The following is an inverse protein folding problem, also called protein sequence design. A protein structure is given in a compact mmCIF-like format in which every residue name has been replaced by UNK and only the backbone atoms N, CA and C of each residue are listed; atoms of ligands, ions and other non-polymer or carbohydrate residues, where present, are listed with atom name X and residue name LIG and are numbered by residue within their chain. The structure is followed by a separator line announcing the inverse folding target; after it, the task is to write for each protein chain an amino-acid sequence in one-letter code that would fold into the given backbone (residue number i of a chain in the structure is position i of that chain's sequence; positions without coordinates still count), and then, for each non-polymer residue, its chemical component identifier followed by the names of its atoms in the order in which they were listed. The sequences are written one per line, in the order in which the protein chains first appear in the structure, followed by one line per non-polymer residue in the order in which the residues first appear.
data_IF_322643280343
#
_entry.id   IF_322643280343
#
_cell.length_a   1.000
_cell.length_b   1.000
_cell.length_c   1.000
_cell.angle_alpha   90.00
_cell.angle_beta   90.00
_cell.angle_gamma   90.00
#
_symmetry.space_group_name_H-M   'P 1'
#
loop_
_entity.id
_entity.type
_entity.pdbx_description
1 polymer ?
#
# COMPACT_ATOMS: atom_id res chain seq x y z
N UNK A 1 -79.77 -46.52 58.87
CA UNK A 1 -79.25 -46.41 57.31
C UNK A 1 -79.65 -45.15 56.61
N UNK A 2 -78.38 -44.62 56.29
CA UNK A 2 -76.74 -44.65 56.30
C UNK A 2 -76.42 -43.10 56.34
N UNK A 3 -75.34 -42.69 57.43
CA UNK A 3 -74.88 -41.12 56.93
C UNK A 3 -73.62 -41.52 55.94
N UNK A 4 -73.95 -40.44 54.77
CA UNK A 4 -72.57 -39.91 54.14
C UNK A 4 -72.75 -38.56 54.28
N UNK A 5 -71.86 -38.32 54.61
CA UNK A 5 -71.62 -37.10 54.58
C UNK A 5 -70.66 -36.25 53.38
N UNK A 6 -71.18 -34.69 52.59
CA UNK A 6 -70.40 -34.39 51.68
C UNK A 6 -69.32 -33.50 51.87
N UNK A 7 -68.20 -34.02 50.87
CA UNK A 7 -67.09 -33.88 51.24
C UNK A 7 -66.85 -32.73 50.27
N UNK A 8 -66.95 -31.26 50.91
CA UNK A 8 -66.76 -30.17 49.34
C UNK A 8 -65.25 -30.09 48.60
N UNK A 9 -65.06 -29.79 47.94
CA UNK A 9 -64.22 -29.65 46.86
C UNK A 9 -62.75 -29.02 47.70
N UNK A 10 -61.89 -28.98 47.37
CA UNK A 10 -60.49 -28.57 47.99
C UNK A 10 -60.31 -27.64 46.58
N UNK A 11 -60.43 -26.04 47.26
CA UNK A 11 -60.50 -25.37 46.24
C UNK A 11 -58.83 -24.82 46.81
N UNK A 12 -57.49 -24.76 46.07
CA UNK A 12 -56.31 -24.18 46.63
C UNK A 12 -56.04 -22.70 46.92
N UNK A 13 -56.50 -22.16 47.79
CA UNK A 13 -56.11 -20.46 48.58
C UNK A 13 -54.67 -20.59 48.09
N UNK A 14 -54.31 -20.22 47.10
CA UNK A 14 -52.72 -20.13 46.84
C UNK A 14 -52.24 -18.97 45.43
N UNK A 15 -52.88 -18.12 45.05
CA UNK A 15 -52.86 -17.11 44.16
C UNK A 15 -52.54 -15.59 44.73
N UNK A 16 -52.48 -15.51 45.49
CA UNK A 16 -51.52 -14.51 46.32
C UNK A 16 -50.06 -14.33 46.45
N UNK A 17 -49.17 -15.62 46.15
CA UNK A 17 -48.16 -15.87 46.43
C UNK A 17 -47.22 -15.62 44.78
N UNK A 18 -47.72 -15.96 44.11
CA UNK A 18 -46.95 -16.17 42.70
C UNK A 18 -46.87 -14.64 41.92
N UNK A 19 -47.10 -13.50 41.99
CA UNK A 19 -47.23 -11.98 40.94
C UNK A 19 -46.07 -11.60 42.23
N UNK A 20 -45.60 -11.72 43.50
CA UNK A 20 -44.82 -11.36 44.15
C UNK A 20 -43.31 -11.74 43.84
N UNK A 21 -43.51 -13.12 43.64
CA UNK A 21 -42.13 -13.81 43.79
C UNK A 21 -41.81 -13.89 42.34
N UNK A 22 -42.82 -13.35 41.18
CA UNK A 22 -42.21 -13.18 40.04
C UNK A 22 -41.67 -11.95 40.20
N UNK A 23 -42.24 -10.93 40.52
CA UNK A 23 -41.98 -9.51 40.05
C UNK A 23 -40.14 -9.81 40.88
N UNK A 24 -40.17 -10.52 42.39
CA UNK A 24 -38.46 -10.26 42.87
C UNK A 24 -37.60 -10.95 42.22
N UNK A 25 -38.20 -12.07 41.13
CA UNK A 25 -37.05 -12.58 40.48
C UNK A 25 -36.69 -11.64 39.11
N UNK A 26 -38.00 -11.24 38.42
CA UNK A 26 -37.73 -10.40 36.97
C UNK A 26 -36.47 -8.94 37.86
N UNK A 27 -37.11 -8.20 39.14
CA UNK A 27 -36.08 -7.01 39.98
C UNK A 27 -34.63 -7.55 39.76
N UNK A 28 -34.81 -8.99 40.60
CA UNK A 28 -33.55 -9.27 41.02
C UNK A 28 -32.87 -9.55 39.43
N UNK A 29 -33.07 -10.62 38.40
CA UNK A 29 -32.71 -10.69 37.00
C UNK A 29 -32.18 -9.26 36.30
N UNK A 30 -32.69 -8.09 36.42
CA UNK A 30 -32.76 -6.90 35.66
C UNK A 30 -31.30 -6.33 36.71
N UNK A 31 -31.22 -5.66 37.97
CA UNK A 31 -30.25 -5.31 38.82
C UNK A 31 -28.89 -6.42 38.06
N UNK A 32 -29.01 -7.57 37.94
CA UNK A 32 -27.91 -8.31 37.98
C UNK A 32 -27.35 -8.20 36.55
N UNK A 33 -28.21 -7.65 35.59
CA UNK A 33 -28.07 -7.65 34.24
C UNK A 33 -27.56 -6.06 33.85
N UNK A 34 -27.92 -5.13 34.72
CA UNK A 34 -27.36 -3.66 35.02
C UNK A 34 -25.98 -3.88 35.27
N UNK A 35 -25.64 -4.45 36.01
CA UNK A 35 -24.44 -4.95 37.00
C UNK A 35 -23.23 -5.34 36.30
N UNK A 36 -23.96 -6.57 35.56
CA UNK A 36 -23.01 -7.52 34.71
C UNK A 36 -23.05 -6.01 33.43
N UNK A 37 -23.63 -5.97 32.82
CA UNK A 37 -23.53 -4.97 31.55
C UNK A 37 -22.81 -3.90 31.93
N UNK A 38 -22.98 -3.35 33.46
CA UNK A 38 -21.93 -2.61 33.76
C UNK A 38 -20.45 -2.54 34.12
N UNK A 39 -20.43 -3.51 35.28
CA UNK A 39 -18.89 -4.19 35.26
C UNK A 39 -18.06 -4.79 33.29
N UNK A 40 -18.65 -5.20 32.61
CA UNK A 40 -18.34 -5.65 31.07
C UNK A 40 -18.00 -4.07 29.97
N UNK A 41 -18.58 -3.19 30.30
CA UNK A 41 -18.34 -1.86 30.19
C UNK A 41 -17.02 -1.47 30.31
N UNK A 42 -16.67 -1.39 31.92
CA UNK A 42 -16.03 -0.53 32.40
C UNK A 42 -14.84 -1.22 32.18
N UNK A 43 -14.86 -2.79 31.94
CA UNK A 43 -13.61 -3.55 31.64
C UNK A 43 -13.18 -3.17 29.64
N UNK A 44 -14.11 -3.02 29.27
CA UNK A 44 -14.19 -2.92 27.77
C UNK A 44 -13.42 -1.28 27.91
N UNK A 45 -13.82 -0.47 28.70
CA UNK A 45 -13.49 1.44 28.65
C UNK A 45 -12.14 1.03 29.16
N UNK A 46 -11.41 0.42 30.18
CA UNK A 46 -10.30 0.30 30.35
C UNK A 46 -9.16 -0.36 29.54
N UNK A 47 -9.77 -1.39 28.89
CA UNK A 47 -8.78 -2.24 28.27
C UNK A 47 -9.00 -2.15 26.88
N UNK A 48 -9.74 -1.35 26.36
CA UNK A 48 -9.52 -0.42 24.79
C UNK A 48 -8.38 -0.58 23.98
N UNK A 49 -7.61 1.05 24.94
CA UNK A 49 -6.79 1.62 24.81
C UNK A 49 -5.47 0.56 24.78
N UNK A 50 -5.42 -0.07 25.49
CA UNK A 50 -4.49 -1.51 25.73
C UNK A 50 -4.35 -2.26 24.55
N UNK A 51 -5.51 -2.30 24.11
CA UNK A 51 -5.82 -3.48 22.37
C UNK A 51 -5.04 -2.64 21.81
N UNK A 52 -5.62 -1.14 21.65
CA UNK A 52 -5.00 -0.41 20.27
C UNK A 52 -3.52 -0.12 20.20
N UNK A 53 -2.76 -0.22 21.44
CA UNK A 53 -1.38 0.20 21.67
C UNK A 53 -0.67 -1.18 21.12
N UNK A 54 -1.36 -2.47 21.72
CA UNK A 54 -0.77 -3.94 21.47
C UNK A 54 -0.81 -4.17 20.49
N UNK A 55 -1.96 -3.91 19.36
CA UNK A 55 -2.24 -3.68 17.82
C UNK A 55 -1.46 -2.83 17.36
N UNK A 56 -1.11 -1.59 17.30
CA UNK A 56 -0.18 -0.76 16.62
C UNK A 56 1.37 -1.10 17.06
N UNK A 57 2.05 -1.40 18.12
CA UNK A 57 3.21 -2.29 18.77
C UNK A 57 3.37 -3.48 17.16
N UNK A 58 2.14 -4.63 17.49
CA UNK A 58 2.36 -5.97 16.82
C UNK A 58 2.36 -5.46 15.43
N UNK A 59 1.61 -4.63 14.43
CA UNK A 59 2.05 -3.75 13.31
C UNK A 59 3.15 -3.09 12.94
N UNK A 60 3.76 -1.85 13.58
CA UNK A 60 4.81 -1.77 13.66
C UNK A 60 6.25 -2.76 13.24
N UNK A 61 6.35 -3.76 14.17
CA UNK A 61 7.10 -4.81 14.67
C UNK A 61 7.16 -5.51 13.39
N UNK A 62 6.18 -5.66 12.99
CA UNK A 62 5.86 -6.46 11.36
C UNK A 62 6.39 -5.56 10.43
N UNK A 63 6.19 -4.45 10.07
CA UNK A 63 6.97 -3.49 9.20
C UNK A 63 8.24 -3.04 9.39
N UNK A 64 8.83 -3.69 10.81
CA UNK A 64 10.61 -3.67 11.00
C UNK A 64 11.29 -4.66 10.74
N UNK A 65 10.32 -5.93 10.77
CA UNK A 65 10.65 -6.92 9.64
C UNK A 65 11.04 -6.84 8.37
N UNK A 66 10.95 -6.00 7.55
CA UNK A 66 10.80 -5.40 6.35
C UNK A 66 11.73 -4.24 6.21
N UNK A 67 11.16 -3.37 6.83
CA UNK A 67 12.21 -2.22 6.57
C UNK A 67 12.85 -2.13 8.50
N UNK A 68 14.22 -2.36 8.27
CA UNK A 68 14.27 -2.21 9.66
C UNK A 68 14.81 -1.27 10.24
N UNK A 69 14.46 -0.65 11.91
CA UNK A 69 14.53 0.95 12.32
C UNK A 69 16.22 1.39 12.48
N UNK A 70 17.39 0.71 12.09
CA UNK A 70 18.49 1.24 11.27
C UNK A 70 18.56 2.23 10.18
N UNK A 71 17.51 2.09 9.80
CA UNK A 71 17.06 2.73 8.06
C UNK A 71 16.74 4.20 8.20
N UNK A 72 15.74 4.24 9.24
CA UNK A 72 14.52 5.01 9.25
C UNK A 72 14.45 5.52 10.75
N UNK A 73 14.16 7.35 11.20
CA UNK A 73 13.69 7.37 12.10
C UNK A 73 12.35 8.21 12.54
N UNK A 74 11.41 7.72 11.58
CA UNK A 74 9.76 8.01 11.24
C UNK A 74 9.47 6.61 12.51
N UNK A 75 7.96 6.63 12.96
CA UNK A 75 6.91 6.00 12.91
C UNK A 75 6.33 5.44 11.32
N UNK A 76 6.65 4.21 10.81
CA UNK A 76 6.05 3.83 9.33
C UNK A 76 4.62 4.05 9.49
N UNK A 77 4.14 3.61 10.69
CA UNK A 77 2.80 3.69 10.66
C UNK A 77 1.77 5.01 10.77
N UNK A 78 2.64 6.44 10.92
CA UNK A 78 2.39 7.62 10.84
C UNK A 78 2.55 8.27 9.44
N UNK A 79 3.27 7.50 8.52
CA UNK A 79 3.31 8.04 7.20
C UNK A 79 3.06 6.79 6.11
N UNK A 80 1.58 6.98 6.19
CA UNK A 80 0.60 6.13 5.23
C UNK A 80 0.23 7.12 4.45
N UNK A 81 0.19 6.15 2.87
CA UNK A 81 -0.21 7.30 1.91
C UNK A 81 -0.78 6.35 0.89
N UNK A 82 -1.98 6.64 0.21
CA UNK A 82 -3.50 5.98 -0.34
C UNK A 82 -1.99 5.56 -1.76
N UNK A 83 -2.17 4.25 -1.95
CA UNK A 83 -2.17 3.86 -3.62
C UNK A 83 -3.58 3.13 -4.09
N UNK A 84 -3.79 4.19 -5.54
CA UNK A 84 -4.26 3.41 -5.84
C UNK A 84 -4.49 2.49 -6.43
N UNK A 85 -6.13 1.72 -7.32
CA UNK A 85 -5.99 0.28 -7.43
C UNK A 85 -4.79 0.47 -9.06
N UNK A 86 -4.00 -1.06 -8.93
CA UNK A 86 -2.69 -1.50 -9.84
C UNK A 86 -2.69 -2.06 -10.46
N UNK A 87 -3.04 -2.69 -11.86
CA UNK A 87 -2.62 -3.78 -12.20
C UNK A 87 -1.27 -4.50 -12.21
N UNK A 88 -0.64 -3.24 -12.13
CA UNK A 88 1.01 -3.78 -12.08
C UNK A 88 1.06 -4.60 -10.12
N UNK A 89 0.81 -3.87 -9.21
CA UNK A 89 0.50 -4.67 -8.05
C UNK A 89 -0.44 -5.62 -7.69
N UNK A 90 -0.98 -5.76 -8.85
CA UNK A 90 -2.49 -6.87 -8.57
C UNK A 90 -3.46 -6.48 -7.47
N UNK A 91 -3.41 -5.04 -7.17
CA UNK A 91 -4.44 -3.85 -6.36
C UNK A 91 -5.73 -3.70 -6.99
N UNK A 92 -6.76 -4.92 -6.72
CA UNK A 92 -8.57 -4.56 -7.36
C UNK A 92 -8.94 -3.19 -7.14
N UNK A 93 -8.46 -2.77 -5.78
CA UNK A 93 -9.46 -1.91 -4.52
C UNK A 93 -7.85 -0.89 -4.25
N UNK A 94 -8.19 0.27 -3.86
CA UNK A 94 -7.32 1.37 -3.18
C UNK A 94 -6.90 0.28 -1.83
N UNK A 95 -5.33 0.93 -1.74
CA UNK A 95 -4.49 -0.08 -0.26
C UNK A 95 -3.38 1.16 0.35
N UNK A 96 -2.50 0.46 1.24
CA UNK A 96 -2.05 1.39 1.78
C UNK A 96 -0.97 1.56 1.78
N UNK A 97 0.38 2.37 1.25
CA UNK A 97 1.91 2.20 1.34
C UNK A 97 2.38 2.76 2.34
N UNK A 98 3.16 2.49 2.78
CA UNK A 98 3.92 3.31 3.55
C UNK A 98 5.52 3.94 3.67
N UNK A 99 5.72 5.21 3.98
CA UNK A 99 7.08 5.90 3.94
C UNK A 99 8.30 5.56 4.63
N UNK A 100 9.17 5.28 4.67
CA UNK A 100 10.33 5.01 5.58
C UNK A 100 11.20 6.30 5.79
N UNK A 101 11.26 7.17 6.41
CA UNK A 101 12.14 8.53 6.58
C UNK A 101 12.87 8.61 6.88
N UNK A 102 14.60 9.38 6.82
CA UNK A 102 15.10 9.28 7.84
C UNK A 102 15.67 10.48 7.72
N UNK A 103 15.93 11.34 8.70
CA UNK A 103 16.54 13.11 8.81
C UNK A 103 15.19 14.17 7.98
N UNK A 104 14.02 13.52 7.76
CA UNK A 104 13.17 14.41 6.84
C UNK A 104 13.05 13.63 5.31
N UNK A 105 13.74 12.87 4.89
CA UNK A 105 14.08 12.39 3.38
C UNK A 105 12.98 10.87 3.61
N UNK A 106 12.32 10.45 2.39
CA UNK A 106 12.29 9.13 2.54
C UNK A 106 13.40 8.46 1.43
N UNK A 107 13.44 7.38 2.60
CA UNK A 107 14.40 6.49 2.11
C UNK A 107 14.08 5.00 1.70
N UNK A 108 13.11 4.79 1.72
CA UNK A 108 12.15 3.43 1.50
C UNK A 108 10.77 3.19 1.40
N UNK A 109 9.73 3.06 0.67
CA UNK A 109 8.69 3.08 0.68
C UNK A 109 8.42 1.07 1.10
N UNK A 110 7.13 0.76 1.38
CA UNK A 110 6.25 -0.45 1.86
C UNK A 110 5.35 -0.40 0.60
N UNK A 111 5.51 -1.42 -0.27
CA UNK A 111 4.46 -1.54 -1.08
C UNK A 111 3.63 -2.62 -0.83
N UNK A 112 1.82 -3.02 -0.75
CA UNK A 112 1.43 -4.27 -1.17
C UNK A 112 1.29 -4.15 -2.24
N UNK A 113 1.67 -6.03 -2.42
CA UNK A 113 1.64 -6.22 -3.63
C UNK A 113 0.49 -7.92 -3.33
N UNK A 114 -0.35 -8.02 -4.75
CA UNK A 114 -0.83 -8.96 -4.61
C UNK A 114 -0.86 -9.83 -6.12
N UNK A 115 -0.69 -11.19 -5.98
CA UNK A 115 -0.42 -12.23 -7.22
C UNK A 115 -1.99 -13.00 -7.12
N UNK A 116 -2.72 -13.50 -7.80
CA UNK A 116 -3.46 -14.14 -8.32
C UNK A 116 -2.71 -15.29 -8.92
N UNK A 117 -1.80 -15.66 -9.08
CA UNK A 117 -1.06 -16.57 -9.52
C UNK A 117 -0.14 -17.78 -8.50
N UNK A 118 -0.57 -17.60 -6.87
CA UNK A 118 -0.07 -18.42 -6.06
C UNK A 118 -1.31 -20.05 -6.28
N UNK A 119 -0.74 -21.24 -6.11
CA UNK A 119 -1.05 -22.21 -6.49
C UNK A 119 -2.29 -22.23 -5.75
N UNK A 120 -2.58 -22.48 -4.72
CA UNK A 120 -4.06 -22.06 -3.45
C UNK A 120 -4.50 -21.21 -3.63
N UNK A 121 -4.24 -19.91 -4.16
CA UNK A 121 -5.08 -18.40 -4.81
C UNK A 121 -4.22 -17.65 -4.15
N UNK A 122 -4.72 -16.47 -3.90
CA UNK A 122 -4.10 -15.20 -3.89
C UNK A 122 -3.35 -15.23 -2.56
N UNK A 123 -1.58 -14.67 -3.18
CA UNK A 123 -0.41 -14.07 -2.32
C UNK A 123 -0.40 -13.09 -2.00
N UNK A 124 -0.57 -12.35 -1.03
CA UNK A 124 -0.41 -10.86 -1.15
C UNK A 124 0.79 -10.81 0.01
N UNK A 125 1.82 -9.90 -0.42
CA UNK A 125 3.20 -9.80 -0.04
C UNK A 125 3.22 -8.01 0.26
N UNK A 126 3.82 -7.85 1.22
CA UNK A 126 4.51 -6.42 1.61
C UNK A 126 6.10 -6.58 0.64
N UNK A 127 6.41 -5.93 0.13
CA UNK A 127 7.97 -5.86 -0.31
C UNK A 127 7.90 -3.88 -0.09
N UNK A 128 9.59 -3.62 0.91
CA UNK A 128 10.22 -2.75 1.11
C UNK A 128 10.87 -2.12 -0.38
N UNK A 129 11.32 -1.11 -0.68
CA UNK A 129 11.95 -0.89 -1.34
C UNK A 129 12.67 0.44 -1.15
N UNK A 130 14.16 0.56 -1.25
CA UNK A 130 14.75 1.47 -1.02
C UNK A 130 15.10 2.44 -2.17
N UNK A 131 15.06 3.78 -2.05
CA UNK A 131 15.51 4.82 -2.66
C UNK A 131 16.15 4.46 -3.93
N UNK A 132 17.02 3.59 -4.01
CA UNK A 132 17.76 3.24 -5.01
C UNK A 132 17.15 2.50 -5.76
N UNK A 133 16.34 1.84 -5.43
CA UNK A 133 15.39 0.99 -5.70
C UNK A 133 15.92 -0.80 -6.07
N UNK A 134 16.55 -0.82 -4.73
CA UNK A 134 17.17 -2.28 -4.03
C UNK A 134 16.08 -2.41 -3.38
N UNK A 135 15.70 -3.71 -3.40
CA UNK A 135 14.84 -4.06 -2.07
C UNK A 135 15.20 -4.45 -0.66
N UNK A 136 14.66 -3.30 -0.12
CA UNK A 136 14.56 -3.72 1.77
C UNK A 136 14.27 -5.02 2.63
N UNK A 137 13.34 -5.44 1.81
CA UNK A 137 12.70 -6.76 2.43
C UNK A 137 11.18 -7.14 1.58
N UNK A 138 10.99 -8.58 1.76
CA UNK A 138 9.54 -8.91 1.36
C UNK A 138 9.25 -9.73 2.42
N UNK A 139 7.69 -9.79 2.89
CA UNK A 139 7.19 -10.47 3.41
C UNK A 139 5.39 -11.16 2.71
N UNK A 140 5.35 -12.43 2.95
CA UNK A 140 4.11 -12.71 2.69
C UNK A 140 3.21 -12.88 4.11
N UNK A 141 2.30 -11.92 3.97
CA UNK A 141 1.69 -11.55 4.89
C UNK A 141 0.06 -11.78 4.74
N UNK A 142 -0.52 -12.66 4.04
CA UNK A 142 -1.74 -13.42 3.17
C UNK A 142 -1.30 -14.47 2.42
N UNK A 143 -1.68 -15.82 2.20
CA UNK A 143 -1.87 -17.02 1.38
C UNK A 143 -2.19 -18.12 1.87
N UNK A 144 -2.45 -18.95 0.74
CA UNK A 144 -3.07 -20.21 1.32
C UNK A 144 -2.28 -21.26 0.97
N UNK A 145 -1.32 -21.42 0.36
CA UNK A 145 -0.51 -22.34 0.08
C UNK A 145 -0.47 -23.47 0.56
N UNK A 146 0.15 -24.71 -0.12
CA UNK A 146 0.00 -25.68 1.14
C UNK A 146 0.93 -25.75 1.75
N UNK A 147 0.82 -26.39 3.18
CA UNK A 147 1.54 -26.58 4.10
C UNK A 147 2.87 -26.97 4.22
N UNK A 148 3.95 -26.92 3.80
CA UNK A 148 5.37 -27.75 3.81
C UNK A 148 5.67 -27.82 2.74
N UNK A 149 4.76 -27.43 2.11
CA UNK A 149 5.42 -27.06 0.35
C UNK A 149 5.70 -25.55 -0.31
N UNK A 150 4.68 -24.88 -0.42
CA UNK A 150 4.48 -23.72 -0.94
C UNK A 150 4.53 -22.59 0.47
N UNK A 151 4.05 -23.09 1.94
CA UNK A 151 4.35 -22.19 2.30
C UNK A 151 6.19 -21.56 3.34
N UNK A 152 6.72 -22.31 2.39
CA UNK A 152 8.19 -22.07 2.65
C UNK A 152 7.81 -20.27 2.38
N UNK A 153 7.30 -19.82 1.66
CA UNK A 153 7.57 -18.08 1.64
C UNK A 153 7.71 -17.38 2.87
N UNK A 154 7.52 -18.14 4.08
CA UNK A 154 7.13 -16.94 4.83
C UNK A 154 8.50 -17.18 6.03
N UNK A 155 8.49 -16.25 5.79
CA UNK A 155 9.82 -15.69 6.73
C UNK A 155 10.36 -16.89 7.97
N UNK A 156 9.24 -17.02 8.59
CA UNK A 156 9.46 -18.01 9.90
C UNK A 156 9.63 -19.39 9.42
N UNK A 157 9.46 -19.74 8.18
CA UNK A 157 9.59 -21.28 7.98
C UNK A 157 10.78 -21.38 7.19
N UNK A 158 11.50 -20.27 6.39
CA UNK A 158 12.51 -20.73 5.70
C UNK A 158 13.14 -19.43 5.38
N UNK A 159 14.50 -19.38 4.80
CA UNK A 159 15.67 -17.96 4.49
C UNK A 159 14.67 -17.78 2.85
N UNK A 160 13.93 -18.63 2.40
CA UNK A 160 14.02 -18.19 1.08
C UNK A 160 13.68 -16.89 0.71
N UNK A 161 12.63 -16.49 1.31
CA UNK A 161 12.33 -15.04 1.13
C UNK A 161 13.18 -13.86 1.21
N UNK A 162 14.38 -14.15 1.54
CA UNK A 162 15.35 -13.18 2.26
C UNK A 162 15.89 -13.18 0.80
N UNK A 163 16.15 -14.04 -0.21
CA UNK A 163 16.80 -13.59 -0.83
C UNK A 163 16.88 -12.36 -2.16
N UNK A 164 15.72 -12.28 -2.07
CA UNK A 164 15.07 -10.77 -2.38
C UNK A 164 16.18 -9.50 -1.95
N UNK A 165 16.73 -9.51 -0.33
CA UNK A 165 17.05 -8.87 0.08
C UNK A 165 18.07 -8.28 -0.59
N UNK A 166 18.73 -6.81 -1.04
CA UNK A 166 19.56 -5.69 -1.89
C UNK A 166 19.51 -5.92 -2.56
N UNK A 167 18.82 -7.17 -3.83
CA UNK A 167 18.94 -6.87 -5.34
C UNK A 167 17.59 -5.77 -5.81
N UNK A 168 17.90 -5.51 -6.75
CA UNK A 168 17.72 -4.70 -7.79
C UNK A 168 16.90 -5.53 -9.35
N UNK A 169 16.19 -4.45 -9.94
CA UNK A 169 15.55 -5.01 -11.19
C UNK A 169 16.65 -5.61 -12.15
N UNK A 170 17.62 -4.91 -11.89
CA UNK A 170 18.80 -5.38 -13.38
C UNK A 170 20.18 -6.15 -12.42
N UNK A 171 20.01 -6.96 -11.24
CA UNK A 171 20.90 -7.59 -10.33
C UNK A 171 20.55 -8.62 -11.04
N UNK A 172 19.52 -9.18 -10.53
CA UNK A 172 18.59 -10.89 -11.07
C UNK A 172 18.49 -10.88 -12.32
N UNK A 173 17.84 -12.32 -12.70
CA UNK A 173 17.13 -12.92 -13.63
C UNK A 173 15.93 -13.21 -12.73
N UNK A 174 15.12 -12.14 -12.92
CA UNK A 174 13.67 -12.24 -12.03
C UNK A 174 12.96 -13.85 -12.35
N UNK A 175 13.29 -14.88 -12.38
CA UNK A 175 12.58 -15.97 -12.15
C UNK A 175 13.24 -17.41 -11.48
N UNK A 176 12.71 -18.37 -11.65
CA UNK A 176 13.19 -19.46 -10.67
C UNK A 176 13.92 -20.20 -11.76
N UNK A 177 15.15 -20.90 -11.68
CA UNK A 177 16.09 -21.67 -11.68
C UNK A 177 15.49 -22.62 -12.32
N UNK A 178 14.76 -22.88 -12.67
CA UNK A 178 13.35 -24.31 -13.83
C UNK A 178 13.45 -23.52 -14.83
N UNK A 179 13.16 -22.36 -14.98
CA UNK A 179 12.55 -21.25 -15.83
C UNK A 179 13.65 -20.56 -16.35
N UNK A 180 14.80 -20.54 -16.04
CA UNK A 180 16.53 -19.96 -16.29
C UNK A 180 16.84 -18.50 -15.33
N UNK A 181 16.36 -18.26 -14.10
CA UNK A 181 16.29 -16.82 -13.51
C UNK A 181 17.80 -17.59 -12.44
N UNK A 182 17.52 -16.87 -11.29
CA UNK A 182 18.99 -17.28 -10.03
C UNK A 182 17.48 -17.56 -8.82
N UNK A 183 16.26 -17.43 -9.10
CA UNK A 183 15.82 -17.57 -7.24
C UNK A 183 15.49 -19.52 -7.77
N UNK A 184 15.67 -19.99 -6.58
CA UNK A 184 15.15 -21.54 -6.22
C UNK A 184 13.75 -21.76 -6.47
N UNK A 185 13.65 -22.82 -6.80
CA UNK A 185 12.40 -23.16 -6.44
C UNK A 185 12.06 -24.17 -5.53
N UNK A 186 11.14 -24.27 -4.79
CA UNK A 186 10.59 -25.45 -3.65
C UNK A 186 10.52 -26.70 -4.68
N UNK A 187 10.88 -27.76 -3.95
CA UNK A 187 11.03 -29.64 -4.87
C UNK A 187 9.28 -29.56 -4.68
N UNK A 188 8.77 -29.98 -5.35
CA UNK A 188 7.39 -30.33 -5.81
C UNK A 188 6.82 -29.12 -5.80
N UNK A 189 6.63 -28.13 -5.46
CA UNK A 189 6.19 -26.40 -6.03
C UNK A 189 6.93 -25.77 -6.17
N UNK A 190 6.56 -25.37 -7.66
CA UNK A 190 6.93 -24.20 -8.61
C UNK A 190 6.14 -23.15 -9.01
N UNK A 191 5.28 -23.45 -8.60
CA UNK A 191 3.87 -22.15 -8.89
C UNK A 191 3.91 -21.22 -7.87
N UNK A 192 4.63 -21.23 -6.75
CA UNK A 192 4.56 -20.17 -5.61
C UNK A 192 5.39 -19.84 -5.60
N UNK A 193 6.82 -20.05 -5.73
CA UNK A 193 8.69 -19.02 -5.76
C UNK A 193 7.90 -18.45 -7.10
N UNK A 194 7.30 -18.83 -8.12
CA UNK A 194 7.20 -18.11 -9.73
C UNK A 194 6.15 -17.09 -9.20
N UNK A 195 5.17 -17.35 -8.71
CA UNK A 195 4.61 -16.00 -8.16
C UNK A 195 4.85 -14.99 -7.72
N UNK A 196 5.54 -15.61 -6.72
CA UNK A 196 6.54 -13.98 -5.50
C UNK A 196 7.32 -13.55 -6.43
N UNK A 197 8.26 -14.32 -6.86
CA UNK A 197 9.60 -13.55 -7.55
C UNK A 197 8.73 -12.62 -9.18
N UNK A 198 7.54 -13.32 -9.63
CA UNK A 198 7.09 -11.76 -10.47
C UNK A 198 5.99 -11.16 -9.63
N UNK A 199 5.59 -11.12 -8.68
CA UNK A 199 5.11 -9.92 -7.96
C UNK A 199 6.16 -9.00 -7.69
N UNK A 200 7.44 -9.46 -6.70
CA UNK A 200 8.13 -8.76 -6.32
C UNK A 200 9.13 -8.21 -7.57
N UNK A 201 8.94 -8.68 -8.42
CA UNK A 201 9.32 -8.05 -10.16
C UNK A 201 8.71 -6.88 -10.48
N UNK A 202 7.51 -7.07 -10.25
CA UNK A 202 6.37 -5.82 -10.54
C UNK A 202 6.31 -4.51 -9.88
N UNK A 203 7.00 -5.34 -8.31
CA UNK A 203 6.49 -4.45 -7.23
C UNK A 203 7.77 -2.93 -7.61
N UNK A 204 9.08 -3.82 -7.84
CA UNK A 204 10.06 -2.75 -8.54
C UNK A 204 9.79 -2.02 -9.86
N UNK A 205 9.42 -2.71 -10.92
CA UNK A 205 9.11 -2.11 -12.15
C UNK A 205 7.90 -0.78 -11.65
N UNK A 206 6.90 -0.86 -10.65
CA UNK A 206 6.10 0.17 -10.43
C UNK A 206 7.22 0.93 -9.64
N UNK A 207 7.72 0.66 -8.85
CA UNK A 207 8.35 2.00 -7.90
C UNK A 207 9.05 2.48 -8.89
N UNK A 208 9.98 2.07 -10.01
CA UNK A 208 10.72 2.57 -11.09
C UNK A 208 9.97 3.57 -12.21
N UNK A 209 8.75 3.50 -12.12
CA UNK A 209 7.60 3.65 -12.79
C UNK A 209 7.11 5.64 -12.02
N UNK A 210 7.63 5.10 -10.63
CA UNK A 210 6.48 6.29 -10.24
C UNK A 210 7.15 6.31 -8.65
N UNK A 211 8.71 6.55 -8.94
CA UNK A 211 9.36 7.03 -8.19
C UNK A 211 9.60 8.55 -7.48
N UNK A 212 9.68 8.81 -8.04
CA UNK A 212 9.33 10.82 -7.96
C UNK A 212 8.27 10.72 -6.95
N UNK A 213 7.11 10.59 -7.02
CA UNK A 213 5.83 10.59 -6.45
C UNK A 213 5.76 9.71 -5.16
N UNK A 214 6.38 9.04 -5.13
CA UNK A 214 6.40 7.25 -3.97
C UNK A 214 7.32 8.00 -3.04
N UNK A 215 8.43 9.11 -3.57
CA UNK A 215 9.74 9.98 -2.77
C UNK A 215 9.46 10.66 -2.44
N UNK A 216 8.26 11.47 -2.97
CA UNK A 216 7.89 13.04 -2.80
C UNK A 216 6.34 12.43 -0.99
N UNK A 217 7.73 13.41 -0.06
CA UNK A 217 6.95 13.42 1.09
C UNK A 217 6.40 14.70 0.63
N UNK A 218 5.44 14.68 1.75
CA UNK A 218 4.96 15.83 1.78
C UNK A 218 5.09 17.35 1.59
N UNK A 219 6.29 17.42 2.22
CA UNK A 219 6.80 18.70 1.72
C UNK A 219 7.25 19.67 0.54
N UNK A 220 7.65 18.65 -0.51
CA UNK A 220 7.60 19.23 -1.78
C UNK A 220 5.81 19.64 -2.23
N UNK A 221 5.07 18.59 -1.72
CA UNK A 221 3.46 19.28 -2.21
C UNK A 221 3.09 20.50 -1.71
N UNK A 222 3.59 20.59 -0.42
CA UNK A 222 3.55 22.09 0.55
C UNK A 222 4.17 23.10 -0.46
N UNK A 223 5.29 22.95 -0.55
CA UNK A 223 6.33 23.78 -1.06
C UNK A 223 5.58 24.74 -2.78
N UNK A 224 5.61 23.47 -3.45
CA UNK A 224 5.10 23.43 -4.89
C UNK A 224 3.94 24.23 -4.94
N UNK A 225 2.73 24.05 -3.95
CA UNK A 225 1.94 24.77 -3.98
C UNK A 225 1.86 26.08 -3.49
N UNK A 226 2.58 26.44 -2.27
CA UNK A 226 3.36 27.96 -1.23
C UNK A 226 3.89 28.67 -2.62
N UNK A 227 5.13 28.04 -3.53
CA UNK A 227 5.39 28.81 -4.36
C UNK A 227 4.58 29.52 -5.79
N UNK A 228 3.71 28.19 -6.11
CA UNK A 228 2.79 28.70 -7.11
C UNK A 228 1.26 30.10 -6.37
N UNK A 229 0.98 29.80 -5.16
CA UNK A 229 0.38 30.64 -4.46
C UNK A 229 1.03 31.97 -4.34
N UNK A 230 2.45 32.55 -4.00
CA UNK A 230 3.18 33.10 -3.85
C UNK A 230 3.51 33.73 -5.19
N UNK A 231 3.78 33.35 -5.99
CA UNK A 231 3.75 33.32 -7.77
C UNK A 231 2.11 34.28 -8.45
N UNK A 232 1.28 33.42 -8.27
CA UNK A 232 0.10 34.15 -8.40
C UNK A 232 -0.80 35.35 -7.59
N UNK A 233 -0.24 35.72 -6.41
CA UNK A 233 -0.57 36.61 -5.43
C UNK A 233 0.01 37.80 -5.64
N UNK A 234 1.25 37.97 -6.71
CA UNK A 234 1.65 39.41 -6.89
C UNK A 234 1.42 39.84 -8.67
N UNK A 235 0.11 40.59 -9.15
CA UNK A 235 0.49 41.29 -9.75
C UNK A 235 0.26 42.75 -9.70
N UNK A 236 1.61 43.76 -10.17
CA UNK A 236 1.45 44.61 -10.79
C UNK A 236 1.01 45.90 -9.56
N UNK A 237 1.57 46.54 -9.49
CA UNK A 237 1.52 48.57 -9.06
C UNK A 237 2.81 49.06 -10.55
N UNK A 238 1.89 49.20 -11.29
CA UNK A 238 2.81 50.24 -11.92
C UNK A 238 2.06 50.18 -13.69
N UNK A 239 1.43 51.48 -13.71
CA UNK A 239 0.98 52.20 -14.59
C UNK A 239 1.35 52.81 -16.13
N UNK A 240 1.22 52.36 -17.19
CA UNK A 240 1.59 53.23 -18.51
C UNK A 240 0.99 54.42 -18.53
N UNK A 241 1.30 55.23 -19.01
CA UNK A 241 0.57 57.19 -19.09
C UNK A 241 0.73 57.00 -20.65
N UNK A 242 -0.03 57.02 -21.75
CA UNK A 242 0.29 57.43 -22.92
C UNK A 242 0.03 58.63 -23.78
N UNK A 243 1.04 59.27 -24.14
CA UNK A 243 0.95 60.52 -25.03
C UNK A 243 1.50 60.45 -26.10
N UNK A 244 0.99 60.51 -27.63
CA UNK A 244 1.07 60.45 -28.57
C UNK A 244 1.79 61.63 -29.57
N UNK A 245 1.46 61.83 -30.19
CA UNK A 245 2.46 62.08 -31.70
C UNK A 245 3.67 63.55 -32.25
N UNK A 246 4.60 62.60 -33.60
CA UNK A 246 4.75 63.92 -34.48
C UNK A 246 5.99 63.14 -35.57
N UNK A 247 5.63 62.67 -36.86
CA UNK A 247 6.31 63.28 -37.94
C UNK A 247 7.86 63.48 -37.92
N UNK A 248 8.49 62.62 -38.80
CA UNK A 248 9.85 62.99 -40.06
C UNK A 248 9.89 61.43 -40.72
N UNK A 249 9.26 61.46 -42.14
CA UNK A 249 10.35 61.76 -43.25
C UNK A 249 11.69 60.68 -43.49
N UNK A 250 11.91 60.00 -44.54
CA UNK A 250 12.13 60.19 -45.92
C UNK A 250 13.96 59.76 -45.68
N UNK A 251 13.82 58.51 -46.41
CA UNK A 251 14.47 58.12 -48.14
C UNK A 251 15.10 56.96 -48.27
N UNK A 252 14.72 56.36 -48.83
CA UNK A 252 15.07 56.01 -50.55
C UNK A 252 16.38 55.45 -50.53
N UNK A 253 16.50 54.06 -51.85
CA UNK A 253 17.61 54.12 -52.27
C UNK A 253 18.80 52.79 -51.71
N UNK A 254 19.11 51.82 -52.12
CA UNK A 254 19.20 51.18 -53.93
C UNK A 254 19.31 49.29 -53.46
N UNK A 255 19.23 48.56 -53.90
CA UNK A 255 19.61 47.81 -55.27
C UNK A 255 21.10 47.57 -54.99
N UNK A 256 21.83 46.36 -55.59
CA UNK A 256 21.57 44.98 -56.15
C UNK A 256 22.54 44.42 -56.39
N UNK A 257 22.04 43.07 -56.07
CA UNK A 257 22.83 42.13 -57.15
C UNK A 257 24.21 41.54 -56.72
N UNK A 258 24.57 39.88 -56.85
CA UNK A 258 24.59 39.28 -57.78
C UNK A 258 25.23 37.98 -57.45
N UNK A 259 24.99 37.00 -57.70
CA UNK A 259 25.47 35.53 -57.89
C UNK A 259 26.71 34.67 -57.12
N UNK A 260 26.42 33.23 -57.27
CA UNK A 260 26.53 32.42 -58.18
C UNK A 260 26.99 31.06 -56.70
N UNK A 261 26.16 30.05 -57.39
CA UNK A 261 26.33 29.29 -58.16
C UNK A 261 27.50 27.88 -57.49
N UNK A 262 26.52 26.52 -58.05
CA UNK A 262 27.32 25.30 -58.13
C UNK A 262 27.17 24.34 -56.88
N UNK A 263 26.86 22.73 -56.92
CA UNK A 263 26.50 21.89 -57.90
C UNK A 263 26.03 20.83 -57.28
N UNK A 264 24.85 20.05 -57.18
CA UNK A 264 24.52 18.79 -57.36
C UNK A 264 25.34 17.63 -57.08
N UNK A 265 24.68 16.73 -57.29
CA UNK A 265 25.01 15.09 -56.28
C UNK A 265 25.42 13.90 -56.68
N UNK A 266 25.88 12.98 -56.42
CA UNK A 266 25.85 11.62 -56.28
C UNK A 266 25.61 10.45 -55.53
N UNK A 267 24.90 9.53 -55.96
CA UNK A 267 24.34 8.27 -55.13
C UNK A 267 25.57 7.61 -55.17
N UNK A 268 25.57 6.24 -54.74
CA UNK A 268 26.04 5.01 -55.18
C UNK A 268 25.43 3.84 -54.27
N UNK A 269 24.67 3.05 -54.97
CA UNK A 269 23.98 1.47 -54.33
C UNK A 269 25.20 0.92 -54.69
N UNK A 270 25.13 -0.03 -53.44
CA UNK A 270 25.36 -2.16 -53.68
C UNK A 270 25.28 -2.33 -52.58
N UNK A 271 24.47 -3.29 -51.94
CA UNK A 271 23.89 -4.38 -53.15
C UNK A 271 25.52 -5.65 -52.67
N UNK A 272 24.79 -7.23 -51.99
CA UNK A 272 26.05 -7.79 -51.73
C UNK A 272 25.72 -8.86 -50.19
N UNK A 273 25.10 -10.06 -50.92
CA UNK A 273 24.50 -11.19 -50.46
C UNK A 273 25.70 -12.16 -49.93
N UNK A 274 25.49 -12.66 -49.25
CA UNK A 274 26.50 -13.87 -48.72
C UNK A 274 26.39 -14.76 -47.09
N UNK A 275 25.84 -16.00 -47.62
CA UNK A 275 25.00 -16.96 -46.36
C UNK A 275 27.78 -17.64 -46.57
N UNK A 276 27.60 -18.08 -44.83
CA UNK A 276 27.89 -19.82 -44.88
C UNK A 276 28.10 -20.41 -43.70
N UNK A 277 27.28 -21.62 -43.45
CA UNK A 277 27.79 -22.24 -42.30
C UNK A 277 26.84 -21.99 -40.77
#
# INVERSE_FOLDING_TARGET
MSQTPDTPPNVPENAHGFGHNIRRAALGLAVFAIVTAGVVAVTQITTADTIVENERAAQSAALAEIIPPSLHDNSLLDDAFALPPSQVLGLETADTGWRATQDGKTVAVLLPVVTGKGYSGDIRLLVGIRADGSVAGVRAVKHSETPGLGDKIEARKSGWIHEFDDQTLSSMDWKVQKDGGDFDQFTGATITPRAVVGAVRQALIYFMAHRTALLAGDSETLTATRRVRQETLSPAAESPSESAPESAAGSTSAQSSTSAEGNTPSSLQHSGDNAHE
#
